data_IF_493999906301
#
_entry.id   IF_493999906301
#
_cell.length_a   1.000
_cell.length_b   1.000
_cell.length_c   1.000
_cell.angle_alpha   90.00
_cell.angle_beta   90.00
_cell.angle_gamma   90.00
#
_symmetry.space_group_name_H-M   'P 1'
#
loop_
_entity.id
_entity.type
_entity.pdbx_description
1 polymer ?
#
# COMPACT_ATOMS: atom_id res chain seq x y z
N UNK A 1 -7.81 -20.26 6.04
CA UNK A 1 -9.17 -19.49 5.81
C UNK A 1 -9.46 -18.36 5.50
N UNK A 2 -10.76 -18.49 4.66
CA UNK A 2 -11.02 -16.81 4.33
C UNK A 2 -11.66 -16.55 6.09
N UNK A 3 -11.41 -15.12 5.97
CA UNK A 3 -12.06 -14.53 7.34
C UNK A 3 -12.83 -12.72 6.64
N UNK A 4 -13.78 -12.73 7.03
CA UNK A 4 -14.67 -11.79 7.12
C UNK A 4 -15.23 -10.95 8.61
N UNK A 5 -14.82 -9.89 8.51
CA UNK A 5 -15.09 -9.61 9.99
C UNK A 5 -15.85 -8.16 9.79
N UNK A 6 -16.11 -7.72 10.46
CA UNK A 6 -17.41 -6.25 10.65
C UNK A 6 -17.36 -5.52 11.83
N UNK A 7 -16.93 -4.43 12.37
CA UNK A 7 -16.90 -3.80 13.50
C UNK A 7 -17.44 -2.58 13.28
N UNK A 8 -18.47 -2.33 14.21
CA UNK A 8 -18.62 -0.39 14.12
C UNK A 8 -17.68 0.03 14.98
N UNK A 9 -16.91 -0.05 15.96
CA UNK A 9 -15.89 0.32 16.84
C UNK A 9 -14.97 -0.91 17.30
N UNK A 10 -13.83 -0.59 17.60
CA UNK A 10 -12.67 -1.67 17.97
C UNK A 10 -12.05 -2.20 17.23
N UNK A 11 -10.89 -2.62 17.37
CA UNK A 11 -9.47 -2.81 16.55
C UNK A 11 -9.95 -4.06 16.35
N UNK A 12 -9.17 -4.46 15.27
CA UNK A 12 -9.25 -5.87 14.47
C UNK A 12 -7.81 -6.41 14.34
N UNK A 13 -7.08 -7.47 15.00
CA UNK A 13 -5.62 -7.80 14.60
C UNK A 13 -6.06 -9.47 14.09
N UNK A 14 -5.64 -9.31 12.78
CA UNK A 14 -5.16 -11.19 12.64
C UNK A 14 -4.04 -11.61 12.27
N UNK A 15 -3.79 -12.38 12.81
CA UNK A 15 -2.28 -12.75 12.65
C UNK A 15 -1.95 -13.21 11.25
N UNK A 16 -2.29 -14.48 10.85
CA UNK A 16 -2.51 -14.88 9.74
C UNK A 16 -3.68 -15.29 8.62
N UNK A 17 -3.57 -15.55 7.77
CA UNK A 17 -5.06 -15.54 7.20
C UNK A 17 -4.62 -15.75 6.00
N UNK A 18 -5.68 -16.82 4.88
CA UNK A 18 -5.41 -17.07 4.01
C UNK A 18 -6.03 -15.94 3.09
N UNK A 19 -7.38 -15.43 2.80
CA UNK A 19 -7.93 -14.22 2.86
C UNK A 19 -8.40 -13.68 3.59
N UNK A 20 -8.82 -12.64 3.81
CA UNK A 20 -9.54 -11.34 4.50
C UNK A 20 -10.25 -10.27 3.68
N UNK A 21 -11.67 -10.37 4.53
CA UNK A 21 -12.35 -8.94 4.09
C UNK A 21 -12.45 -8.32 5.59
N UNK A 22 -12.39 -6.85 5.91
CA UNK A 22 -12.76 -6.41 7.05
C UNK A 22 -13.11 -5.11 6.72
N UNK A 23 -14.16 -4.90 7.34
CA UNK A 23 -14.32 -3.49 7.42
C UNK A 23 -14.95 -3.21 8.83
N UNK A 24 -14.35 -1.56 9.59
CA UNK A 24 -14.44 -0.99 10.06
C UNK A 24 -15.00 0.22 10.17
N UNK A 25 -16.06 0.66 11.11
CA UNK A 25 -16.33 2.01 11.23
C UNK A 25 -15.96 2.99 12.24
N UNK A 26 -14.97 2.87 13.07
CA UNK A 26 -13.67 3.21 13.80
C UNK A 26 -12.60 2.14 14.62
N UNK A 27 -11.47 2.26 14.75
CA UNK A 27 -10.78 1.72 15.38
C UNK A 27 -9.76 1.14 14.24
N UNK A 28 -8.65 0.10 14.38
CA UNK A 28 -7.01 0.04 13.90
C UNK A 28 -7.67 -1.20 12.79
N UNK A 29 -6.86 -1.44 12.28
CA UNK A 29 -6.89 -2.99 11.59
C UNK A 29 -5.65 -3.00 11.11
N UNK A 30 -5.01 -4.67 11.90
CA UNK A 30 -3.96 -4.95 11.48
C UNK A 30 -4.18 -6.75 11.20
N UNK A 31 -3.33 -6.56 9.82
CA UNK A 31 -3.10 -7.97 9.56
C UNK A 31 -1.51 -8.52 9.10
N UNK A 32 -1.22 -9.62 10.05
CA UNK A 32 0.17 -9.95 9.66
C UNK A 32 0.61 -10.56 8.86
N UNK A 33 0.01 -11.53 8.03
CA UNK A 33 0.40 -12.24 7.19
C UNK A 33 -0.86 -12.22 6.51
N UNK A 34 -0.77 -12.34 4.88
CA UNK A 34 -2.03 -12.81 4.14
C UNK A 34 -1.15 -14.02 2.93
N UNK A 35 -1.97 -15.08 2.71
CA UNK A 35 -1.26 -15.81 1.77
C UNK A 35 -2.05 -15.25 0.19
N UNK A 36 -2.92 -15.14 0.74
CA UNK A 36 -4.22 -14.30 -0.82
C UNK A 36 -4.33 -12.72 -0.66
N UNK A 37 -5.61 -12.70 -1.13
CA UNK A 37 -6.42 -11.37 -1.30
C UNK A 37 -6.80 -10.72 0.13
N UNK A 38 -6.54 -9.40 0.54
CA UNK A 38 -7.27 -8.99 1.08
C UNK A 38 -8.14 -7.84 1.20
N UNK A 39 -8.98 -7.45 1.63
CA UNK A 39 -10.20 -6.04 1.08
C UNK A 39 -10.19 -5.74 2.54
N UNK A 40 -9.81 -4.44 2.78
CA UNK A 40 -9.91 -3.93 3.91
C UNK A 40 -10.17 -2.57 3.87
N UNK A 41 -11.26 -1.49 4.52
CA UNK A 41 -12.01 -1.16 4.62
C UNK A 41 -12.85 -0.69 6.32
N UNK A 42 -11.76 0.89 6.42
CA UNK A 42 -12.29 1.75 7.80
C UNK A 42 -12.41 3.22 7.51
N UNK A 43 -13.52 3.59 7.92
CA UNK A 43 -14.04 4.98 7.96
C UNK A 43 -12.78 6.14 8.70
N UNK A 44 -12.44 5.41 9.75
CA UNK A 44 -11.51 6.11 10.54
C UNK A 44 -10.45 5.16 11.40
N UNK A 45 -9.68 5.07 11.39
CA UNK A 45 -8.40 4.47 12.06
C UNK A 45 -7.32 3.67 11.25
N UNK A 46 -6.24 3.92 11.34
CA UNK A 46 -5.21 3.26 11.01
C UNK A 46 -5.29 1.68 10.43
N UNK A 47 -4.47 1.52 9.41
CA UNK A 47 -4.66 0.04 8.98
C UNK A 47 -2.80 -0.27 8.20
N UNK A 48 -2.88 -1.49 8.92
CA UNK A 48 -1.56 -1.98 9.03
C UNK A 48 -1.55 -3.89 8.40
N UNK A 49 -1.03 -3.79 7.32
CA UNK A 49 -0.71 -5.00 6.84
C UNK A 49 0.91 -5.41 7.05
N UNK A 50 1.41 -7.09 7.28
CA UNK A 50 2.38 -7.01 7.13
C UNK A 50 2.95 -7.52 5.85
N UNK A 51 2.58 -8.74 5.43
CA UNK A 51 2.58 -9.34 4.22
C UNK A 51 1.52 -9.41 3.88
N UNK A 52 1.59 -9.42 2.46
CA UNK A 52 0.43 -10.06 1.47
C UNK A 52 0.82 -10.48 0.24
N UNK A 53 0.66 -12.10 -0.04
CA UNK A 53 1.35 -12.89 -1.14
C UNK A 53 0.22 -12.30 -2.33
N UNK A 54 -1.17 -11.78 -2.38
CA UNK A 54 -2.13 -12.06 -3.49
C UNK A 54 -2.42 -10.64 -3.48
N UNK A 55 -3.41 -10.33 -4.22
CA UNK A 55 -3.86 -8.84 -4.07
C UNK A 55 -4.51 -8.11 -2.94
N UNK A 56 -4.33 -6.64 -2.59
CA UNK A 56 -4.61 -5.97 -1.80
C UNK A 56 -5.59 -4.99 -2.34
N UNK A 57 -6.60 -4.89 -1.20
CA UNK A 57 -7.17 -3.51 -1.60
C UNK A 57 -7.89 -2.86 -0.19
N UNK A 58 -7.51 -1.88 -0.39
CA UNK A 58 -7.09 -1.08 1.15
C UNK A 58 -8.19 0.23 1.16
N UNK A 59 -8.72 0.70 1.79
CA UNK A 59 -9.68 2.13 1.94
C UNK A 59 -10.27 2.38 3.11
N UNK A 60 -9.42 3.42 3.03
CA UNK A 60 -9.71 4.44 4.39
C UNK A 60 -10.33 6.01 4.19
N UNK A 61 -10.92 6.40 4.93
CA UNK A 61 -11.44 8.17 4.72
C UNK A 61 -10.28 8.84 5.67
N UNK A 62 -10.24 8.73 6.98
CA UNK A 62 -8.88 9.24 7.61
C UNK A 62 -8.23 8.45 8.48
N UNK A 63 -7.13 8.42 8.57
CA UNK A 63 -6.48 7.19 8.83
C UNK A 63 -5.36 6.97 8.14
N UNK A 64 -4.25 6.38 8.90
CA UNK A 64 -2.69 5.91 7.35
C UNK A 64 -2.90 4.35 7.31
N UNK A 65 -2.38 4.72 6.31
CA UNK A 65 -2.34 3.00 5.27
C UNK A 65 -0.63 2.35 5.44
N UNK A 66 -0.28 1.58 6.29
CA UNK A 66 1.17 0.98 5.80
C UNK A 66 1.02 -0.36 5.59
N UNK A 67 1.84 -0.86 4.77
CA UNK A 67 1.73 -1.86 4.22
C UNK A 67 3.16 -2.54 4.20
N UNK A 68 3.37 -3.60 4.61
CA UNK A 68 5.08 -3.92 4.82
C UNK A 68 5.22 -4.71 3.42
N UNK A 69 5.56 -6.14 2.77
CA UNK A 69 5.64 -6.37 1.80
C UNK A 69 4.83 -6.86 0.91
N UNK A 70 4.30 -6.53 -0.32
CA UNK A 70 3.57 -6.65 -1.10
C UNK A 70 4.37 -7.38 -2.38
N UNK A 71 3.59 -7.95 -2.99
CA UNK A 71 3.88 -9.07 -4.59
C UNK A 71 2.51 -9.32 -5.42
N UNK A 72 2.00 -8.67 -5.39
CA UNK A 72 0.56 -8.77 -5.93
C UNK A 72 -0.06 -7.15 -6.54
N UNK A 73 -1.20 -7.54 -7.12
CA UNK A 73 -1.99 -5.98 -7.37
C UNK A 73 -2.08 -5.32 -5.59
N UNK A 74 -1.92 -4.11 -5.51
CA UNK A 74 -2.03 -3.83 -4.35
C UNK A 74 -2.44 -1.85 -4.89
N UNK A 75 -3.84 -1.97 -4.45
CA UNK A 75 -4.57 -0.69 -4.57
C UNK A 75 -4.90 -0.17 -3.24
N UNK A 76 -4.92 1.43 -2.99
CA UNK A 76 -4.67 2.05 -1.01
C UNK A 76 -4.96 3.41 -1.84
N UNK A 77 -6.78 3.62 -1.37
CA UNK A 77 -7.14 4.75 -1.08
C UNK A 77 -7.48 5.29 0.11
N UNK A 78 -6.94 6.60 0.14
CA UNK A 78 -7.59 7.41 1.35
C UNK A 78 -7.87 8.58 1.27
N UNK A 79 -8.61 9.20 1.98
CA UNK A 79 -9.30 10.85 1.98
C UNK A 79 -8.39 12.17 2.40
N UNK A 80 -7.87 11.36 3.63
CA UNK A 80 -7.03 12.32 4.13
C UNK A 80 -5.72 11.22 5.05
N UNK A 81 -4.89 11.13 5.01
CA UNK A 81 -3.89 10.61 5.32
C UNK A 81 -2.67 10.03 5.29
N UNK A 82 -1.85 9.11 5.38
CA UNK A 82 -0.29 9.04 4.59
C UNK A 82 -1.09 7.55 4.85
N UNK A 83 0.10 7.06 2.84
CA UNK A 83 0.48 5.47 2.72
C UNK A 83 2.02 5.48 2.62
N UNK A 84 2.02 4.59 3.16
CA UNK A 84 3.50 3.97 3.16
C UNK A 84 3.38 2.40 2.77
N UNK A 85 4.27 1.96 1.84
CA UNK A 85 4.89 0.60 1.38
C UNK A 85 5.92 0.25 1.83
N UNK A 86 6.44 -0.22 2.34
CA UNK A 86 7.67 -0.82 2.90
C UNK A 86 8.35 -1.19 1.66
N UNK A 87 7.99 -2.43 1.09
CA UNK A 87 8.53 -2.96 0.20
C UNK A 87 7.69 -3.52 -0.63
N UNK A 88 7.62 -3.12 -1.82
CA UNK A 88 7.08 -3.55 -3.18
C UNK A 88 7.58 -4.06 -4.11
N UNK A 89 7.85 -5.17 -4.65
CA UNK A 89 8.76 -6.27 -4.91
C UNK A 89 8.44 -6.27 -6.46
N UNK A 90 7.42 -6.40 -6.63
CA UNK A 90 6.70 -6.98 -8.06
C UNK A 90 5.01 -6.47 -8.15
N UNK A 91 4.40 -6.61 -8.91
CA UNK A 91 3.06 -6.51 -9.46
C UNK A 91 2.79 -4.67 -10.09
N UNK A 92 1.60 -4.68 -9.52
CA UNK A 92 0.74 -3.44 -10.00
C UNK A 92 0.58 -2.50 -8.58
N UNK A 93 1.15 -1.19 -8.57
CA UNK A 93 0.82 -0.91 -6.95
C UNK A 93 -0.06 0.49 -7.26
N UNK A 94 -1.08 1.12 -7.18
CA UNK A 94 -1.83 2.07 -7.53
C UNK A 94 -2.01 2.58 -5.88
N UNK A 95 -1.94 3.54 -6.15
CA UNK A 95 -2.30 4.47 -4.30
C UNK A 95 -2.90 6.12 -4.85
N UNK A 96 -4.08 6.32 -4.05
CA UNK A 96 -4.68 7.78 -4.46
C UNK A 96 -4.79 8.75 -2.93
N UNK A 97 -4.50 9.81 -2.69
CA UNK A 97 -5.19 9.94 -1.75
C UNK A 97 -5.19 11.90 -1.84
N UNK A 98 -6.40 12.59 -1.43
CA UNK A 98 -6.57 13.20 -1.74
C UNK A 98 -5.42 14.69 -0.89
N UNK A 99 -5.46 14.09 0.44
CA UNK A 99 -3.89 14.98 1.17
C UNK A 99 -3.50 13.75 2.27
N UNK A 100 -2.38 14.14 1.89
CA UNK A 100 -1.61 13.23 2.78
C UNK A 100 -0.22 12.93 1.78
N UNK A 101 0.48 12.53 2.55
CA UNK A 101 1.93 11.83 1.82
C UNK A 101 1.95 10.25 1.26
N UNK A 102 2.59 9.86 0.14
CA UNK A 102 2.48 8.66 -0.27
C UNK A 102 3.90 7.89 -0.62
N UNK A 103 4.77 7.38 0.68
CA UNK A 103 5.88 6.75 0.43
C UNK A 103 5.62 5.45 0.10
N UNK A 104 6.76 5.31 -0.95
CA UNK A 104 6.91 3.63 -1.14
C UNK A 104 8.56 3.33 -1.28
N UNK A 105 8.68 1.87 -0.99
CA UNK A 105 9.82 1.77 -1.08
C UNK A 105 10.30 0.54 -1.93
N UNK A 106 11.24 0.47 -2.76
CA UNK A 106 10.89 -0.39 -3.85
C UNK A 106 12.52 -0.87 -3.87
N UNK A 107 12.61 -3.04 -3.82
CA UNK A 107 13.36 -3.51 -3.41
C UNK A 107 14.89 -3.20 -4.41
N UNK A 108 16.09 -2.97 -4.29
CA UNK A 108 17.08 -3.29 -5.33
C UNK A 108 16.70 -4.47 -6.30
N UNK A 109 16.95 -4.31 -7.54
CA UNK A 109 16.76 -5.30 -8.33
C UNK A 109 15.24 -5.42 -9.28
N UNK A 110 14.47 -4.50 -9.10
CA UNK A 110 13.30 -4.56 -9.13
C UNK A 110 13.17 -3.16 -10.36
N UNK A 111 12.71 -4.06 -11.81
CA UNK A 111 12.61 -3.37 -12.92
C UNK A 111 10.93 -2.13 -12.70
N UNK A 112 11.05 -1.10 -12.54
CA UNK A 112 10.30 -0.30 -12.13
C UNK A 112 9.74 0.65 -12.64
N UNK A 113 8.51 0.87 -13.02
CA UNK A 113 7.87 2.29 -14.05
C UNK A 113 7.25 2.52 -12.94
N UNK A 114 6.86 3.95 -13.16
CA UNK A 114 6.57 4.83 -12.34
C UNK A 114 5.58 5.81 -12.99
N UNK A 115 4.58 6.45 -12.40
CA UNK A 115 3.47 7.35 -12.92
C UNK A 115 3.05 8.33 -11.73
N UNK A 116 3.76 9.41 -11.31
CA UNK A 116 2.94 9.68 -9.99
C UNK A 116 2.79 11.04 -10.39
N UNK A 117 1.35 11.34 -9.95
CA UNK A 117 1.25 13.20 -9.92
C UNK A 117 0.49 13.66 -8.60
N UNK A 118 1.40 14.67 -8.84
CA UNK A 118 0.56 15.48 -7.74
C UNK A 118 -0.31 17.09 -7.80
N UNK A 119 -0.98 17.67 -7.93
CA UNK A 119 -1.76 18.88 -7.90
C UNK A 119 -0.65 20.02 -6.99
N UNK A 120 -0.97 19.41 -6.03
CA UNK A 120 0.22 21.02 -5.36
C UNK A 120 1.28 19.78 -4.25
N UNK A 121 1.94 20.14 -4.33
CA UNK A 121 3.39 18.74 -3.65
C UNK A 121 4.04 18.61 -4.43
N UNK A 122 5.48 18.08 -3.75
CA UNK A 122 6.33 17.36 -4.41
C UNK A 122 6.30 16.10 -5.04
N UNK A 123 7.39 15.70 -6.23
CA UNK A 123 7.23 14.11 -6.91
C UNK A 123 8.75 13.98 -6.00
N UNK A 124 9.63 13.06 -5.16
CA UNK A 124 10.60 12.53 -5.12
C UNK A 124 10.79 11.45 -5.55
N UNK A 125 11.99 11.01 -6.46
CA UNK A 125 12.40 9.16 -6.80
C UNK A 125 13.89 9.29 -6.13
N UNK A 126 14.42 8.26 -5.21
CA UNK A 126 15.95 8.41 -5.10
C UNK A 126 15.99 6.84 -5.70
N UNK A 127 15.60 6.18 -7.32
CA UNK A 127 15.67 5.40 -7.84
C UNK A 127 16.40 6.37 -9.13
N UNK A 128 17.65 5.33 -9.22
CA UNK A 128 18.64 5.51 -10.05
C UNK A 128 17.45 5.21 -11.41
N UNK A 129 17.60 6.43 -12.48
CA UNK A 129 17.10 6.05 -13.84
C UNK A 129 18.21 5.20 -14.82
N UNK A 130 19.73 5.28 -14.35
CA UNK A 130 20.77 4.54 -15.04
C UNK A 130 20.61 2.88 -14.84
N UNK A 131 20.23 2.66 -13.60
CA UNK A 131 20.48 1.16 -13.60
C UNK A 131 18.91 0.54 -14.89
N UNK A 132 19.78 0.00 -16.20
CA UNK A 132 18.95 -0.80 -16.78
C UNK A 132 18.78 -2.00 -15.74
N UNK A 133 17.50 -2.44 -16.02
CA UNK A 133 17.09 -3.72 -15.02
C UNK A 133 17.52 -4.82 -15.90
N UNK A 134 18.60 -5.06 -16.35
CA UNK A 134 18.81 -5.54 -17.40
C UNK A 134 18.10 -7.36 -17.38
N UNK A 135 18.09 -8.05 -16.49
CA UNK A 135 17.74 -9.35 -16.54
C UNK A 135 17.20 -9.59 -14.60
N UNK A 136 16.19 -8.93 -14.39
CA UNK A 136 15.18 -9.18 -13.24
C UNK A 136 14.26 -9.24 -14.25
N UNK A 137 13.31 -10.64 -13.31
CA UNK A 137 12.10 -11.05 -13.81
C UNK A 137 11.15 -10.31 -12.89
N UNK A 138 11.48 -9.61 -12.58
CA UNK A 138 10.49 -8.55 -11.06
C UNK A 138 10.29 -7.80 -12.04
N UNK A 139 9.08 -7.30 -11.91
CA UNK A 139 8.51 -5.93 -12.70
C UNK A 139 7.51 -5.16 -11.62
N UNK A 140 7.83 -4.16 -11.46
CA UNK A 140 6.94 -3.08 -10.58
C UNK A 140 5.84 -2.24 -11.60
N UNK A 141 4.94 -1.98 -11.55
CA UNK A 141 4.14 -0.79 -11.76
C UNK A 141 3.99 0.27 -10.77
N UNK A 142 3.85 1.37 -11.15
CA UNK A 142 3.20 1.84 -9.45
C UNK A 142 3.15 3.38 -10.52
N UNK A 143 1.68 3.39 -9.84
CA UNK A 143 0.65 4.65 -10.05
C UNK A 143 0.73 5.37 -8.83
N UNK A 144 0.83 6.37 -8.81
CA UNK A 144 0.74 7.29 -7.18
C UNK A 144 -0.06 8.75 -7.77
N UNK A 145 -1.23 9.20 -6.76
CA UNK A 145 -2.26 10.20 -7.09
C UNK A 145 -2.44 10.86 -5.79
N UNK A 146 -2.10 11.89 -5.42
CA UNK A 146 -2.48 12.44 -4.89
C UNK A 146 -2.54 14.17 -4.92
N UNK A 147 -3.86 14.84 -4.34
CA UNK A 147 -4.21 16.28 -5.08
C UNK A 147 -3.05 17.46 -4.03
N UNK A 148 -3.23 17.38 -2.00
CA UNK A 148 -2.10 17.68 -1.92
C UNK A 148 -1.57 16.87 -1.17
N UNK A 149 -0.19 16.82 -1.16
CA UNK A 149 0.88 16.02 -0.31
C UNK A 149 2.19 15.72 -1.14
N UNK A 150 3.05 15.20 -0.39
CA UNK A 150 4.07 15.02 -1.01
C UNK A 150 3.92 13.65 -1.52
N UNK A 151 4.54 12.70 -3.17
CA UNK A 151 4.91 11.58 -3.08
C UNK A 151 6.79 11.02 -3.17
N UNK A 152 6.97 10.43 -2.32
CA UNK A 152 9.06 10.06 -2.29
C UNK A 152 8.77 8.80 -2.49
N UNK A 153 9.58 8.56 -3.51
CA UNK A 153 9.56 6.65 -4.24
C UNK A 153 11.49 6.36 -3.26
N UNK A 154 11.72 5.75 -2.75
CA UNK A 154 12.78 5.45 -1.94
C UNK A 154 13.18 3.82 -2.71
N UNK A 155 14.31 3.86 -2.10
CA UNK A 155 15.08 2.24 -2.07
C UNK A 155 14.96 1.62 -0.55
N UNK A 156 14.11 0.39 -1.01
CA UNK A 156 13.56 -0.35 0.48
C UNK A 156 15.23 -1.19 0.49
N UNK A 157 15.53 -1.40 2.07
CA UNK A 157 16.73 -1.88 2.59
C UNK A 157 16.50 -3.63 1.88
#
# INVERSE_FOLDING_TARGET
>A
GEVRVRTGSGSVDIDEVRAASVKSGSGDITVGRSAGGVELHSASGDVRVGEVGGDARVSTSSGDVELGSTSGAVTAKTASGDVVFRRAAEGELKASTASGDVVVGVPAGTATKLECWSTSGSVRSQLEPAEAPAETDRRLFVIVRTASGDITIMRAA
#
